data_IF_814305242945
#
_entry.id   IF_814305242945
#
_cell.length_a   1.000
_cell.length_b   1.000
_cell.length_c   1.000
_cell.angle_alpha   90.00
_cell.angle_beta   90.00
_cell.angle_gamma   90.00
#
_symmetry.space_group_name_H-M   'P 1'
#
loop_
_entity.id
_entity.type
_entity.pdbx_description
1 polymer ?
#
# COMPACT_ATOMS: atom_id res chain seq x y z
N UNK A 1 10.93 -18.06 -5.86
CA UNK A 1 9.87 -19.58 -5.81
C UNK A 1 8.82 -19.13 -6.55
N UNK A 2 8.49 -18.81 -7.69
CA UNK A 2 7.73 -19.11 -8.97
C UNK A 2 7.88 -19.85 -10.33
N UNK A 3 8.79 -20.48 -10.61
CA UNK A 3 9.30 -21.25 -11.52
C UNK A 3 10.32 -22.06 -11.17
N UNK A 4 10.38 -23.50 -11.07
CA UNK A 4 11.44 -24.69 -10.46
C UNK A 4 12.37 -25.04 -11.75
N UNK A 5 12.07 -24.62 -12.92
CA UNK A 5 13.19 -24.62 -14.18
C UNK A 5 13.46 -23.50 -14.59
N UNK A 6 14.34 -23.29 -14.69
CA UNK A 6 15.27 -22.32 -15.97
C UNK A 6 15.11 -22.39 -16.93
N UNK A 7 14.28 -21.99 -17.67
CA UNK A 7 14.04 -22.10 -19.15
C UNK A 7 14.85 -20.87 -19.95
N UNK A 8 15.62 -21.25 -20.96
CA UNK A 8 16.90 -20.35 -21.57
C UNK A 8 15.42 -19.30 -22.07
N UNK A 9 14.85 -18.99 -22.02
CA UNK A 9 13.70 -17.97 -22.98
C UNK A 9 13.40 -17.27 -21.42
N UNK A 10 13.08 -17.52 -20.43
CA UNK A 10 13.10 -16.52 -19.12
C UNK A 10 14.34 -15.86 -18.77
N UNK A 11 15.79 -16.31 -19.05
CA UNK A 11 16.48 -16.17 -18.84
C UNK A 11 16.80 -14.74 -19.91
N UNK A 12 16.47 -15.17 -21.19
CA UNK A 12 16.79 -13.78 -22.32
C UNK A 12 15.61 -12.85 -22.04
N UNK A 13 14.64 -12.93 -22.09
CA UNK A 13 13.53 -12.10 -21.08
C UNK A 13 13.89 -11.09 -20.07
N UNK A 14 14.59 -11.25 -19.08
CA UNK A 14 15.38 -11.23 -17.96
C UNK A 14 15.93 -10.09 -18.43
N UNK A 15 17.19 -10.47 -19.46
CA UNK A 15 18.25 -9.57 -19.64
C UNK A 15 17.74 -8.33 -20.59
N UNK A 16 17.08 -8.67 -21.54
CA UNK A 16 16.66 -8.04 -22.52
C UNK A 16 15.73 -6.70 -21.32
N UNK A 17 14.88 -6.96 -20.34
CA UNK A 17 14.05 -6.36 -19.47
C UNK A 17 14.99 -5.34 -18.83
N UNK A 18 15.92 -6.05 -18.47
CA UNK A 18 17.40 -5.27 -17.50
C UNK A 18 17.81 -4.24 -18.22
N UNK A 19 18.18 -4.67 -19.42
CA UNK A 19 19.14 -3.94 -20.55
C UNK A 19 17.92 -2.21 -20.44
N UNK A 20 16.91 -2.92 -21.24
CA UNK A 20 16.15 -2.00 -20.78
C UNK A 20 16.03 -0.79 -20.05
N UNK A 21 15.79 -1.00 -18.93
CA UNK A 21 15.41 -0.42 -17.46
C UNK A 21 16.72 0.72 -17.06
N UNK A 22 17.61 -0.23 -17.20
CA UNK A 22 19.09 0.63 -17.18
C UNK A 22 19.33 1.86 -17.92
N UNK A 23 18.95 1.25 -19.15
CA UNK A 23 19.36 2.67 -20.67
C UNK A 23 18.04 3.43 -20.23
N UNK A 24 16.61 2.98 -19.63
CA UNK A 24 15.40 4.31 -19.27
C UNK A 24 15.76 4.93 -18.29
N UNK A 25 17.11 4.26 -17.02
CA UNK A 25 17.64 4.90 -16.01
C UNK A 25 18.36 5.87 -16.23
N UNK A 26 19.68 5.75 -16.74
CA UNK A 26 20.04 6.49 -17.44
C UNK A 26 19.71 7.88 -18.13
N UNK A 27 18.95 7.77 -18.79
CA UNK A 27 18.28 8.63 -19.74
C UNK A 27 17.55 9.48 -18.92
N UNK A 28 16.91 9.12 -18.38
CA UNK A 28 16.46 9.95 -16.50
C UNK A 28 17.81 10.23 -15.66
N UNK A 29 18.51 9.83 -15.42
CA UNK A 29 19.07 10.58 -14.94
C UNK A 29 20.07 11.75 -15.47
N UNK A 30 20.42 11.34 -17.00
CA UNK A 30 20.48 12.79 -17.86
C UNK A 30 19.74 13.39 -18.10
N UNK A 31 18.70 13.14 -17.89
CA UNK A 31 17.21 14.54 -17.78
C UNK A 31 16.79 14.85 -16.48
N UNK A 32 17.63 14.45 -15.36
CA UNK A 32 17.20 15.07 -14.21
C UNK A 32 17.35 16.46 -14.21
N UNK A 33 18.05 17.29 -14.65
CA UNK A 33 18.00 18.71 -14.54
C UNK A 33 16.56 19.16 -14.87
N UNK A 34 15.99 18.44 -16.11
CA UNK A 34 14.38 19.37 -16.47
C UNK A 34 13.70 19.07 -15.37
N UNK A 35 13.72 18.10 -14.75
CA UNK A 35 12.72 17.30 -13.61
C UNK A 35 12.71 17.91 -12.68
N UNK A 36 14.04 18.31 -12.27
CA UNK A 36 13.82 18.55 -10.78
C UNK A 36 13.79 20.89 -10.81
N UNK A 37 13.71 21.14 -12.31
CA UNK A 37 13.68 22.38 -12.30
C UNK A 37 15.15 23.14 -11.70
N UNK A 38 15.93 22.94 -11.38
CA UNK A 38 17.15 23.34 -10.91
C UNK A 38 18.43 22.81 -11.93
N UNK A 39 18.82 23.55 -11.73
CA UNK A 39 20.50 24.02 -13.14
C UNK A 39 21.90 23.56 -12.04
N UNK A 40 22.21 22.32 -12.59
CA UNK A 40 23.56 22.32 -11.89
C UNK A 40 24.13 20.70 -11.47
N UNK A 41 25.22 20.28 -11.44
CA UNK A 41 25.35 19.19 -10.27
C UNK A 41 24.60 19.20 -8.78
N UNK A 42 23.92 20.07 -8.15
CA UNK A 42 23.53 19.62 -7.42
C UNK A 42 21.96 18.67 -7.25
N UNK A 43 21.42 18.86 -8.79
CA UNK A 43 20.32 17.80 -9.48
C UNK A 43 20.61 16.81 -9.42
N UNK A 44 21.77 16.46 -9.95
CA UNK A 44 22.44 15.06 -9.98
C UNK A 44 22.85 14.29 -9.00
N UNK A 45 23.42 14.91 -7.74
CA UNK A 45 23.59 14.26 -6.86
C UNK A 45 21.89 13.75 -5.93
N UNK A 46 20.85 15.27 -5.96
CA UNK A 46 20.02 15.15 -5.28
C UNK A 46 18.98 13.74 -6.42
N UNK A 47 18.57 13.45 -7.85
CA UNK A 47 18.01 13.17 -8.59
C UNK A 47 17.70 11.37 -7.31
N UNK A 48 18.97 10.39 -7.08
CA UNK A 48 19.12 9.67 -6.88
C UNK A 48 17.85 9.10 -5.49
N UNK A 49 18.18 10.37 -4.62
CA UNK A 49 17.72 9.88 -3.10
C UNK A 49 16.09 10.32 -3.26
N UNK A 50 15.15 10.63 -4.92
CA UNK A 50 13.84 10.78 -4.88
C UNK A 50 13.03 9.83 -4.72
N UNK A 51 12.29 9.28 -3.99
CA UNK A 51 11.69 8.25 -4.14
C UNK A 51 11.41 7.34 -5.40
N UNK A 52 10.87 8.12 -6.27
CA UNK A 52 11.32 7.28 -7.66
C UNK A 52 12.18 7.17 -8.22
N UNK A 53 13.40 7.73 -8.54
CA UNK A 53 15.01 7.09 -8.13
C UNK A 53 15.05 5.90 -7.57
N UNK A 54 14.61 6.10 -6.41
CA UNK A 54 14.60 5.15 -5.22
C UNK A 54 14.58 3.51 -5.80
N UNK A 55 13.00 3.38 -6.38
CA UNK A 55 12.41 2.35 -6.85
C UNK A 55 12.83 2.27 -8.05
N UNK A 56 13.35 2.70 -8.96
CA UNK A 56 14.09 2.52 -10.42
C UNK A 56 15.56 1.76 -9.62
N UNK A 57 16.39 2.31 -8.72
CA UNK A 57 17.53 1.85 -8.34
C UNK A 57 17.17 0.50 -8.03
N UNK A 58 16.33 0.18 -6.90
CA UNK A 58 15.80 -0.96 -6.29
C UNK A 58 15.74 -1.87 -7.49
N UNK A 59 14.51 -1.67 -8.47
CA UNK A 59 14.82 -2.32 -9.62
C UNK A 59 15.57 -3.14 -10.57
N UNK A 60 17.31 -2.87 -10.41
CA UNK A 60 18.23 -2.87 -11.70
C UNK A 60 18.88 -3.28 -10.20
N UNK A 61 19.05 -2.96 -8.80
CA UNK A 61 20.46 -4.02 -8.01
C UNK A 61 19.73 -5.25 -8.06
N UNK A 62 18.50 -6.47 -8.56
CA UNK A 62 18.69 -7.60 -8.61
C UNK A 62 19.87 -8.17 -9.96
N UNK A 63 19.93 -6.94 -10.89
CA UNK A 63 20.90 -7.45 -12.22
C UNK A 63 21.98 -7.06 -11.83
N UNK A 64 21.92 -6.54 -10.81
CA UNK A 64 23.94 -6.42 -10.61
C UNK A 64 24.37 -7.51 -10.14
N UNK A 65 23.63 -8.31 -9.25
CA UNK A 65 24.05 -9.98 -8.68
C UNK A 65 24.07 -10.96 -9.93
N UNK A 66 23.33 -10.40 -11.27
CA UNK A 66 23.87 -11.80 -12.27
C UNK A 66 25.38 -11.17 -12.90
N UNK A 67 25.80 -10.19 -12.39
CA UNK A 67 27.23 -9.80 -13.26
C UNK A 67 28.50 -10.34 -12.63
N UNK A 68 28.16 -11.12 -11.17
CA UNK A 68 29.52 -11.61 -10.29
C UNK A 68 29.11 -12.44 -9.57
N UNK A 69 29.60 -13.72 -10.04
CA UNK A 69 29.90 -15.17 -9.69
C UNK A 69 30.92 -15.56 -8.98
N UNK A 70 31.45 -14.29 -8.56
CA UNK A 70 32.63 -13.95 -7.86
C UNK A 70 32.92 -13.86 -6.47
N UNK A 71 31.85 -13.24 -5.49
CA UNK A 71 32.01 -13.20 -3.97
C UNK A 71 31.06 -14.11 -3.29
N UNK A 72 30.90 -15.02 -2.70
CA UNK A 72 30.06 -15.66 -1.86
C UNK A 72 29.21 -14.75 -0.97
N UNK A 73 29.33 -13.47 -0.72
CA UNK A 73 28.20 -12.62 -0.19
C UNK A 73 27.09 -12.75 -0.70
N UNK A 74 27.23 -12.92 -2.41
CA UNK A 74 26.30 -12.44 -3.34
C UNK A 74 25.18 -13.61 -3.29
N UNK A 75 25.79 -14.76 -2.43
CA UNK A 75 24.44 -15.76 -2.33
C UNK A 75 23.58 -15.17 -1.05
N UNK A 76 23.47 -14.16 -0.34
CA UNK A 76 21.94 -13.52 0.31
C UNK A 76 21.80 -12.34 -0.74
N UNK A 77 21.92 -11.80 -1.66
CA UNK A 77 21.80 -10.79 -2.73
C UNK A 77 20.55 -11.61 -4.14
N UNK A 78 20.58 -13.05 -3.72
CA UNK A 78 19.95 -14.05 -4.71
C UNK A 78 18.37 -13.90 -4.14
N UNK A 79 18.05 -13.66 -2.91
CA UNK A 79 17.07 -12.85 -2.07
C UNK A 79 16.48 -11.89 -2.80
N UNK A 80 17.46 -10.67 -3.78
CA UNK A 80 17.18 -9.24 -3.77
C UNK A 80 16.52 -9.85 -5.38
N UNK A 81 16.01 -11.29 -5.69
CA UNK A 81 15.09 -11.29 -6.68
C UNK A 81 13.97 -10.93 -6.33
N UNK A 82 13.48 -10.97 -5.74
CA UNK A 82 12.05 -10.32 -5.03
C UNK A 82 11.73 -9.08 -4.97
N UNK A 83 12.98 -8.65 -5.14
CA UNK A 83 12.77 -6.88 -5.13
C UNK A 83 12.08 -6.80 -7.26
N UNK A 84 12.20 -6.96 -7.77
CA UNK A 84 11.66 -7.32 -8.73
C UNK A 84 10.21 -6.98 -9.07
N UNK A 85 9.43 -7.42 -7.88
CA UNK A 85 8.33 -6.91 -7.78
C UNK A 85 7.95 -5.59 -7.29
N UNK A 86 8.95 -5.05 -6.90
CA UNK A 86 9.09 -3.46 -6.83
C UNK A 86 8.91 -2.77 -8.49
N UNK A 87 9.42 -2.92 -9.06
CA UNK A 87 8.73 -2.66 -10.69
C UNK A 87 7.91 -2.69 -10.76
N UNK A 88 6.30 -3.24 -10.26
CA UNK A 88 5.08 -2.79 -10.30
C UNK A 88 4.80 -1.82 -9.90
N UNK A 89 5.39 -1.55 -8.93
CA UNK A 89 5.24 0.17 -8.48
C UNK A 89 5.33 1.51 -9.20
N UNK A 90 6.36 0.94 -10.54
CA UNK A 90 6.07 1.63 -11.62
C UNK A 90 5.10 2.06 -11.93
N UNK A 91 4.23 1.08 -12.83
CA UNK A 91 2.69 0.85 -13.24
C UNK A 91 2.06 1.91 -12.33
N UNK A 92 2.02 2.27 -11.09
CA UNK A 92 1.85 3.16 -10.21
C UNK A 92 1.67 4.87 -10.60
N UNK A 93 3.16 5.23 -11.12
CA UNK A 93 3.43 6.89 -11.19
C UNK A 93 3.22 6.80 -12.58
N UNK A 94 2.64 5.98 -13.76
CA UNK A 94 1.94 6.47 -15.14
C UNK A 94 0.28 6.29 -15.10
N UNK A 95 0.04 6.00 -14.18
CA UNK A 95 -1.92 5.89 -13.74
C UNK A 95 -2.26 6.74 -13.42
N UNK A 96 -3.01 8.21 -14.36
CA UNK A 96 -3.69 9.53 -14.36
C UNK A 96 -4.58 9.08 -12.68
N UNK A 97 -5.12 8.08 -12.82
CA UNK A 97 -6.24 7.77 -11.87
C UNK A 97 -5.53 7.46 -10.52
N UNK A 98 -4.39 7.15 -10.19
CA UNK A 98 -4.18 6.91 -9.21
C UNK A 98 -3.50 7.88 -8.55
N UNK A 99 -2.65 8.82 -9.05
CA UNK A 99 -2.50 10.25 -9.09
C UNK A 99 -3.36 11.17 -8.41
N UNK A 100 -4.95 11.12 -8.63
CA UNK A 100 -6.17 11.79 -8.72
C UNK A 100 -6.74 11.40 -7.71
N UNK A 101 -6.85 9.65 -7.16
CA UNK A 101 -7.16 9.15 -5.70
C UNK A 101 -5.43 8.90 -4.67
N UNK A 102 -4.45 9.35 -5.24
CA UNK A 102 -3.56 9.62 -4.23
C UNK A 102 -3.58 11.84 -3.52
N UNK A 103 -4.00 12.52 -4.71
CA UNK A 103 -4.87 13.46 -3.95
C UNK A 103 -5.96 13.50 -3.54
N UNK A 104 -7.21 12.76 -3.99
CA UNK A 104 -8.09 12.62 -3.11
C UNK A 104 -7.80 12.62 -1.57
N UNK A 105 -7.29 11.38 -1.34
CA UNK A 105 -6.65 10.87 0.14
C UNK A 105 -5.86 12.15 0.69
N UNK A 106 -5.18 13.02 -0.07
CA UNK A 106 -4.26 14.02 0.20
C UNK A 106 -5.36 15.03 1.16
N UNK A 107 -6.43 15.17 0.07
CA UNK A 107 -7.60 16.44 0.62
C UNK A 107 -8.74 15.99 1.01
N UNK A 108 -8.75 14.64 1.94
CA UNK A 108 -9.68 14.60 2.45
C UNK A 108 -8.98 13.50 3.92
N UNK A 109 -7.39 14.23 4.36
CA UNK A 109 -6.83 13.84 5.39
C UNK A 109 -7.46 13.70 6.44
N UNK A 110 -8.19 14.62 7.22
CA UNK A 110 -9.05 15.34 8.22
C UNK A 110 -10.11 14.23 8.21
N UNK A 111 -11.04 14.17 7.45
CA UNK A 111 -12.38 13.03 7.19
C UNK A 111 -11.90 11.85 8.13
N UNK A 112 -10.74 11.62 6.70
CA UNK A 112 -9.95 10.05 7.10
C UNK A 112 -9.29 9.66 8.24
N UNK A 113 -9.03 10.64 8.60
CA UNK A 113 -8.14 10.66 10.16
C UNK A 113 -9.91 10.75 11.29
N UNK A 114 -10.79 11.24 11.30
CA UNK A 114 -11.88 11.34 12.26
C UNK A 114 -12.15 9.97 11.89
N UNK A 115 -12.46 9.08 10.72
CA UNK A 115 -12.88 8.00 10.59
C UNK A 115 -12.17 7.11 11.52
N UNK A 116 -10.71 6.69 11.11
CA UNK A 116 -9.78 6.27 11.86
C UNK A 116 -10.00 6.29 13.40
N UNK A 117 -10.07 7.23 14.23
CA UNK A 117 -10.63 7.78 15.18
C UNK A 117 -11.79 7.15 15.89
N UNK A 118 -12.53 7.33 15.22
CA UNK A 118 -14.13 6.76 15.17
C UNK A 118 -13.82 5.25 15.44
N UNK A 119 -13.18 4.08 13.88
CA UNK A 119 -13.05 3.20 13.98
C UNK A 119 -12.05 2.46 15.37
N UNK A 120 -10.89 3.22 16.12
CA UNK A 120 -10.13 2.92 16.74
C UNK A 120 -11.08 3.30 18.54
N UNK A 121 -12.17 3.87 18.40
CA UNK A 121 -13.36 4.11 19.95
C UNK A 121 -13.75 3.02 19.53
N UNK A 122 -14.70 2.77 18.92
CA UNK A 122 -15.60 1.53 18.56
C UNK A 122 -14.73 0.16 18.87
N UNK A 123 -13.66 0.18 18.52
CA UNK A 123 -12.76 -1.35 18.85
C UNK A 123 -12.88 -1.14 20.34
N UNK A 124 -12.60 -0.12 20.85
CA UNK A 124 -11.87 -0.25 22.42
C UNK A 124 -13.11 -0.02 23.25
N UNK A 125 -14.20 0.48 22.53
CA UNK A 125 -15.49 0.29 23.71
C UNK A 125 -16.36 -1.18 23.26
N UNK A 126 -16.05 -1.59 22.22
CA UNK A 126 -16.66 -2.81 22.05
C UNK A 126 -15.92 -4.06 22.74
N UNK A 127 -14.77 -3.67 22.91
CA UNK A 127 -13.69 -5.05 23.25
C UNK A 127 -13.95 -4.58 24.79
N UNK A 128 -14.13 -3.49 25.74
CA UNK A 128 -14.07 -3.24 26.64
C UNK A 128 -15.40 -4.35 27.31
N UNK A 129 -16.13 -3.75 26.61
CA UNK A 129 -17.46 -4.17 27.02
C UNK A 129 -17.61 -5.50 26.58
N UNK A 130 -17.49 -6.75 25.73
CA UNK A 130 -17.44 -7.67 25.40
C UNK A 130 -16.43 -8.78 26.70
N UNK A 131 -15.24 -7.82 26.76
CA UNK A 131 -14.44 -8.56 27.44
C UNK A 131 -15.12 -8.46 29.22
N UNK A 132 -15.80 -7.84 30.03
CA UNK A 132 -16.27 -7.40 30.90
C UNK A 132 -17.57 -8.59 31.31
N UNK A 133 -18.38 -8.61 30.03
CA UNK A 133 -19.43 -9.69 29.86
C UNK A 133 -19.33 -11.20 29.40
N UNK A 134 -17.95 -11.43 28.58
CA UNK A 134 -17.64 -12.69 28.26
C UNK A 134 -16.43 -13.12 29.47
N UNK A 135 -16.71 -13.04 30.62
CA UNK A 135 -15.91 -13.48 31.26
C UNK A 135 -14.74 -14.24 31.20
N UNK A 136 -14.81 -15.18 30.66
CA UNK A 136 -13.98 -16.97 30.27
C UNK A 136 -13.66 -16.92 28.53
N UNK A 137 -14.48 -16.43 27.93
CA UNK A 137 -14.21 -16.18 26.57
C UNK A 137 -13.21 -16.05 25.71
N UNK A 138 -12.65 -14.93 26.71
CA UNK A 138 -12.08 -13.95 25.80
C UNK A 138 -10.64 -14.28 27.27
N UNK A 139 -9.37 -14.53 26.59
CA UNK A 139 -8.41 -15.33 27.92
C UNK A 139 -7.61 -13.35 27.99
N UNK A 140 -7.73 -12.60 27.22
CA UNK A 140 -6.84 -11.73 27.43
C UNK A 140 -7.61 -10.45 26.83
N UNK A 141 -7.56 -9.09 27.25
CA UNK A 141 -8.59 -7.54 27.20
C UNK A 141 -7.58 -7.64 24.98
N UNK A 142 -6.55 -7.90 24.86
CA UNK A 142 -6.28 -8.01 23.59
C UNK A 142 -6.86 -9.24 22.42
N UNK A 143 -7.51 -10.17 22.88
CA UNK A 143 -8.43 -11.05 22.40
C UNK A 143 -9.53 -10.55 22.40
N UNK A 144 -9.98 -9.71 22.78
CA UNK A 144 -11.53 -8.46 22.75
C UNK A 144 -11.03 -7.74 21.70
N UNK A 145 -9.96 -7.13 21.92
CA UNK A 145 -9.53 -5.95 20.82
C UNK A 145 -9.18 -6.84 19.44
N UNK A 146 -8.87 -7.81 19.26
CA UNK A 146 -8.52 -8.71 18.03
C UNK A 146 -10.03 -8.95 17.16
N UNK A 147 -10.66 -9.72 18.76
CA UNK A 147 -12.62 -9.73 18.12
C UNK A 147 -13.28 -8.60 17.72
N UNK A 148 -13.10 -7.49 18.14
CA UNK A 148 -13.59 -6.50 17.78
C UNK A 148 -13.10 -5.62 16.84
N UNK A 149 -11.87 -5.84 16.08
CA UNK A 149 -11.28 -5.51 15.28
C UNK A 149 -11.66 -6.14 13.94
N UNK A 150 -11.72 -7.71 14.30
CA UNK A 150 -11.90 -8.54 13.15
C UNK A 150 -13.11 -8.45 12.43
N UNK A 151 -14.23 -8.16 13.98
CA UNK A 151 -15.48 -7.48 13.51
C UNK A 151 -15.92 -6.85 12.86
N UNK A 152 -15.57 -5.87 13.27
CA UNK A 152 -15.42 -4.23 12.71
C UNK A 152 -15.41 -4.43 11.39
N UNK A 153 -13.71 -5.25 10.25
CA UNK A 153 -13.60 -5.11 9.25
C UNK A 153 -13.92 -6.50 8.44
N UNK A 154 -15.33 -6.49 9.39
CA UNK A 154 -16.01 -7.92 8.14
C UNK A 154 -15.01 -8.67 7.65
N UNK A 155 -13.97 -9.61 8.29
CA UNK A 155 -13.72 -10.41 8.01
C UNK A 155 -13.95 -11.85 8.97
N UNK A 156 -14.34 -11.87 10.35
CA UNK A 156 -14.73 -12.66 11.15
C UNK A 156 -14.46 -14.09 10.94
N UNK A 157 -13.01 -14.38 11.25
CA UNK A 157 -12.34 -15.39 11.00
C UNK A 157 -13.18 -16.83 12.47
N UNK A 158 -14.23 -16.25 13.56
CA UNK A 158 -14.84 -17.35 14.03
C UNK A 158 -14.37 -17.96 15.14
N UNK A 159 -12.50 -17.73 15.25
CA UNK A 159 -11.84 -18.47 15.93
C UNK A 159 -12.23 -17.84 17.89
N UNK A 160 -12.51 -16.90 17.86
CA UNK A 160 -12.95 -15.68 19.19
C UNK A 160 -14.17 -15.57 19.13
N UNK A 161 -15.22 -15.94 20.04
CA UNK A 161 -16.72 -14.80 19.78
C UNK A 161 -16.84 -14.49 20.98
N UNK A 162 -18.25 -14.35 20.96
CA UNK A 162 -18.72 -14.30 22.40
C UNK A 162 -20.30 -15.46 22.57
N UNK A 163 -20.09 -16.26 23.89
CA UNK A 163 -21.04 -17.37 23.82
C UNK A 163 -21.87 -17.56 24.63
N UNK A 164 -22.01 -16.29 25.47
CA UNK A 164 -22.94 -15.85 26.30
C UNK A 164 -24.45 -15.28 25.48
N UNK A 165 -25.10 -15.23 26.00
CA UNK A 165 -26.45 -14.43 25.44
C UNK A 165 -26.65 -12.86 25.39
N UNK A 166 -26.00 -12.42 26.51
CA UNK A 166 -25.57 -10.80 26.46
C UNK A 166 -24.77 -10.51 25.38
N UNK A 167 -24.04 -11.19 25.36
CA UNK A 167 -23.06 -10.74 24.62
C UNK A 167 -22.98 -11.00 23.02
N UNK A 168 -23.67 -12.45 22.59
CA UNK A 168 -24.30 -12.28 21.14
C UNK A 168 -25.10 -11.05 21.08
N UNK A 169 -26.16 -10.40 21.76
CA UNK A 169 -27.11 -9.18 21.67
C UNK A 169 -26.30 -8.28 21.48
N UNK A 170 -25.25 -7.85 22.18
CA UNK A 170 -24.49 -6.65 21.62
C UNK A 170 -23.49 -6.86 20.56
N UNK A 171 -23.04 -7.77 20.41
CA UNK A 171 -22.64 -8.25 19.20
C UNK A 171 -23.45 -7.82 18.04
N UNK A 172 -24.72 -8.05 17.53
CA UNK A 172 -25.45 -8.02 17.03
C UNK A 172 -25.90 -6.48 16.74
N UNK A 173 -26.01 -5.56 17.81
CA UNK A 173 -26.17 -4.68 17.67
C UNK A 173 -24.82 -3.68 17.02
N UNK A 174 -23.49 -4.18 17.75
CA UNK A 174 -22.22 -3.32 17.47
C UNK A 174 -21.72 -3.86 15.70
N UNK A 175 -22.62 -4.77 15.21
CA UNK A 175 -22.25 -5.07 13.83
C UNK A 175 -22.90 -4.39 12.75
N UNK A 176 -23.92 -3.58 13.05
CA UNK A 176 -24.75 -2.63 12.44
C UNK A 176 -24.27 -1.38 12.24
N UNK A 177 -23.59 -0.70 13.73
CA UNK A 177 -22.10 0.33 13.88
C UNK A 177 -21.13 -0.19 13.38
N UNK A 178 -20.44 -1.15 13.20
CA UNK A 178 -19.57 -1.53 12.29
C UNK A 178 -19.41 -1.47 10.64
N UNK A 179 -20.58 -2.06 10.28
CA UNK A 179 -20.76 -1.75 8.84
C UNK A 179 -21.09 -0.30 8.53
N UNK A 180 -21.23 0.69 9.20
CA UNK A 180 -21.45 1.95 9.14
C UNK A 180 -19.91 2.66 8.83
N UNK A 181 -19.24 2.40 9.79
CA UNK A 181 -17.87 3.18 10.19
C UNK A 181 -16.96 2.76 8.93
N UNK A 182 -16.94 1.44 8.50
CA UNK A 182 -16.46 0.65 7.43
C UNK A 182 -17.26 1.51 5.76
N UNK A 183 -18.00 1.71 5.85
CA UNK A 183 -18.52 2.36 5.16
C UNK A 183 -18.18 3.33 4.52
N UNK A 184 -17.10 4.48 5.26
CA UNK A 184 -17.42 6.10 5.35
C UNK A 184 -16.00 5.96 4.36
N UNK A 185 -14.65 5.20 4.74
CA UNK A 185 -14.03 5.86 4.11
C UNK A 185 -14.03 5.56 2.33
N UNK A 186 -14.57 4.51 1.82
CA UNK A 186 -14.82 4.48 0.66
C UNK A 186 -15.60 5.33 -0.06
N UNK A 187 -16.71 5.91 0.82
CA UNK A 187 -17.51 6.90 0.41
C UNK A 187 -17.12 8.15 0.31
N UNK A 188 -15.31 8.04 1.46
CA UNK A 188 -15.31 9.75 1.50
C UNK A 188 -14.16 9.91 0.31
N UNK A 189 -13.35 8.90 -0.26
CA UNK A 189 -12.74 8.34 -1.56
C UNK A 189 -13.25 8.47 -3.07
N UNK A 190 -14.97 7.76 -2.81
CA UNK A 190 -15.58 8.03 -3.88
C UNK A 190 -16.13 9.72 -4.13
N UNK A 191 -16.71 10.38 -3.60
CA UNK A 191 -17.14 11.33 -3.74
C UNK A 191 -15.74 12.53 -3.56
N UNK A 192 -14.59 12.29 -3.44
CA UNK A 192 -13.48 13.30 -3.74
C UNK A 192 -12.84 12.85 -5.14
N UNK A 193 -12.84 11.86 -5.93
CA UNK A 193 -12.99 11.12 -6.78
C UNK A 193 -13.59 12.01 -7.61
N UNK A 194 -14.93 11.99 -7.79
CA UNK A 194 -15.81 12.67 -8.29
C UNK A 194 -15.53 14.22 -8.64
N UNK A 195 -15.47 14.66 -7.95
CA UNK A 195 -15.42 15.91 -7.60
C UNK A 195 -14.01 16.34 -8.53
N UNK A 196 -13.08 15.38 -8.08
CA UNK A 196 -12.03 15.46 -8.88
C UNK A 196 -12.00 15.47 -10.33
N UNK A 197 -12.59 14.66 -11.24
CA UNK A 197 -12.89 14.06 -12.15
C UNK A 197 -14.20 15.77 -12.91
N UNK A 198 -14.86 16.41 -11.68
CA UNK A 198 -15.64 16.79 -12.38
C UNK A 198 -14.96 18.63 -12.36
N UNK A 199 -14.10 19.28 -11.48
CA UNK A 199 -12.91 19.87 -11.72
C UNK A 199 -12.26 20.03 -12.96
N UNK A 200 -11.76 18.73 -13.40
CA UNK A 200 -10.78 18.67 -14.60
C UNK A 200 -12.05 18.83 -15.89
N UNK A 201 -13.36 17.97 -15.99
CA UNK A 201 -13.85 18.34 -16.76
C UNK A 201 -14.24 19.99 -17.43
N UNK A 202 -14.86 20.81 -16.21
CA UNK A 202 -14.70 22.66 -16.19
C UNK A 202 -13.22 23.15 -16.70
N UNK A 203 -12.08 22.61 -16.06
CA UNK A 203 -11.37 23.30 -16.78
C UNK A 203 -10.96 23.38 -17.99
N UNK A 204 -11.25 21.79 -18.80
CA UNK A 204 -11.16 21.76 -20.37
C UNK A 204 -12.65 22.58 -20.84
N UNK A 205 -13.42 22.63 -20.21
CA UNK A 205 -14.49 23.17 -21.05
C UNK A 205 -14.52 25.28 -21.00
N UNK A 206 -13.74 25.45 -20.21
CA UNK A 206 -12.63 26.59 -20.07
C UNK A 206 -12.05 27.43 -21.03
N UNK A 207 -11.29 26.10 -21.74
CA UNK A 207 -10.23 26.49 -22.89
C UNK A 207 -10.56 26.52 -24.41
#
# INVERSE_FOLDING_TARGET
LAFKQANDFFFYTDIATVTLFIIDYIFRFITADYKLGRKGMASFLKYPFTPLAIIDLISILPALTMLSDSFKLLRLFRTFRAFRVFTVFKVFRYSKSIIIIMNVIKKSKDALLAVCTLAVGYILVSALIIFNIEGNSFSTFFDAIYWATVSLTTVGYGDIYPVTTAGRIITMISSFFGIAIVALPAGIITAGYMDSLNNEKKSNDNI
#
